data_IF_225545335502
#
_entry.id   IF_225545335502
#
_cell.length_a   1.000
_cell.length_b   1.000
_cell.length_c   1.000
_cell.angle_alpha   90.00
_cell.angle_beta   90.00
_cell.angle_gamma   90.00
#
_symmetry.space_group_name_H-M   'P 1'
#
loop_
_entity.id
_entity.type
_entity.pdbx_description
1 polymer ?
#
# COMPACT_ATOMS: atom_id res chain seq x y z
N UNK A 1 -16.46 15.83 -8.85
CA UNK A 1 -15.37 16.67 -7.57
C UNK A 1 -14.10 16.02 -8.51
N UNK A 2 -13.25 16.92 -8.37
CA UNK A 2 -11.48 17.16 -8.44
C UNK A 2 -11.02 16.10 -7.45
N UNK A 3 -10.77 15.01 -7.62
CA UNK A 3 -10.23 13.85 -6.67
C UNK A 3 -8.53 14.40 -7.02
N UNK A 4 -7.85 14.42 -5.72
CA UNK A 4 -6.70 15.31 -6.01
C UNK A 4 -5.56 14.08 -5.41
N UNK A 5 -4.63 13.45 -5.72
CA UNK A 5 -3.80 11.99 -5.42
C UNK A 5 -2.36 13.22 -5.09
N UNK A 6 -2.02 12.51 -3.93
CA UNK A 6 -0.62 13.58 -3.02
C UNK A 6 -0.18 12.33 -2.66
N UNK A 7 1.52 12.82 -2.31
CA UNK A 7 2.05 11.41 -1.98
C UNK A 7 1.80 11.07 -1.12
N UNK A 8 1.08 11.49 0.07
CA UNK A 8 0.74 11.29 1.40
C UNK A 8 -0.57 9.76 1.34
N UNK A 9 -0.99 9.98 0.25
CA UNK A 9 -2.16 9.07 -0.31
C UNK A 9 -1.99 7.55 -0.66
N UNK A 10 -0.82 7.65 -1.40
CA UNK A 10 -0.38 6.62 -2.37
C UNK A 10 0.60 5.90 -0.69
N UNK A 11 1.00 7.30 -0.03
CA UNK A 11 1.95 6.17 1.50
C UNK A 11 0.88 5.49 1.88
N UNK A 12 -0.39 6.08 2.35
CA UNK A 12 -1.39 5.47 3.25
C UNK A 12 -1.52 4.04 2.31
N UNK A 13 -1.83 4.13 0.74
CA UNK A 13 -2.57 2.90 0.55
C UNK A 13 -1.35 1.58 0.72
N UNK A 14 -0.23 2.15 0.30
CA UNK A 14 0.98 1.30 0.14
C UNK A 14 1.21 0.49 1.33
N UNK A 15 0.90 1.55 2.55
CA UNK A 15 0.95 0.85 4.02
C UNK A 15 -0.17 0.12 4.56
N UNK A 16 -1.51 0.01 3.71
CA UNK A 16 -2.78 -0.62 4.37
C UNK A 16 -2.07 -1.63 3.50
N UNK A 17 -1.52 -2.25 2.46
CA UNK A 17 -1.28 -3.07 1.79
C UNK A 17 -0.06 -4.08 2.58
N UNK A 18 0.80 -3.49 3.15
CA UNK A 18 2.02 -4.10 3.66
C UNK A 18 1.06 -4.49 5.10
N UNK A 19 0.60 -3.69 5.81
CA UNK A 19 -0.11 -3.97 7.00
C UNK A 19 -1.73 -5.26 6.84
N UNK A 20 -1.60 -5.73 5.75
CA UNK A 20 -2.70 -6.33 5.34
C UNK A 20 -4.16 -5.73 5.45
N UNK A 21 -4.00 -4.84 5.85
CA UNK A 21 -5.73 -4.22 6.29
C UNK A 21 -5.90 -3.78 4.25
N UNK A 22 -5.35 -3.90 3.22
CA UNK A 22 -6.56 -4.36 2.08
C UNK A 22 -5.78 -5.39 1.25
N UNK A 23 -5.73 -5.57 -0.03
CA UNK A 23 -5.25 -6.92 -0.81
C UNK A 23 -4.67 -6.07 -1.77
N UNK A 24 -3.70 -7.12 -2.77
CA UNK A 24 -3.13 -7.05 -3.86
C UNK A 24 -3.99 -6.13 -4.48
N UNK A 25 -5.22 -7.17 -4.72
CA UNK A 25 -6.64 -6.55 -6.07
C UNK A 25 -7.10 -4.89 -5.83
N UNK A 26 -6.91 -4.91 -4.19
CA UNK A 26 -7.94 -3.07 -4.01
C UNK A 26 -6.50 -1.92 -3.91
N UNK A 27 -5.82 -2.61 -3.88
CA UNK A 27 -4.22 -1.45 -4.21
C UNK A 27 -4.20 -1.17 -5.70
N UNK A 28 -3.95 -1.91 -6.86
CA UNK A 28 -4.43 -1.96 -7.95
C UNK A 28 -5.28 -1.55 -8.25
N UNK A 29 -7.17 -1.57 -8.11
CA UNK A 29 -7.97 -0.92 -8.52
C UNK A 29 -8.37 0.68 -7.78
N UNK A 30 -7.60 0.50 -6.69
CA UNK A 30 -7.38 2.24 -6.38
C UNK A 30 -6.41 3.23 -7.45
N UNK A 31 -5.51 2.01 -7.66
CA UNK A 31 -4.42 2.84 -8.43
C UNK A 31 -5.02 3.12 -9.89
N UNK A 32 -5.50 2.17 -10.62
CA UNK A 32 -6.16 2.61 -11.69
C UNK A 32 -7.44 3.40 -11.58
N UNK A 33 -8.05 3.73 -10.61
CA UNK A 33 -9.29 4.59 -10.59
C UNK A 33 -8.65 5.63 -10.55
N UNK A 34 -7.81 6.26 -9.60
CA UNK A 34 -6.73 7.23 -9.49
C UNK A 34 -6.16 7.64 -11.20
N UNK A 35 -5.70 7.10 -11.63
CA UNK A 35 -4.95 7.48 -12.79
C UNK A 35 -6.69 7.69 -13.91
N UNK A 36 -7.33 7.13 -13.98
CA UNK A 36 -8.10 7.72 -14.61
C UNK A 36 -9.51 8.73 -14.09
N UNK A 37 -9.07 8.79 -12.66
CA UNK A 37 -10.50 10.09 -12.83
C UNK A 37 -9.70 11.12 -11.78
N UNK A 38 -8.43 11.12 -10.79
CA UNK A 38 -7.85 11.99 -10.47
C UNK A 38 -6.68 13.44 -11.07
N UNK A 39 -6.92 14.03 -10.61
CA UNK A 39 -5.53 15.28 -10.72
C UNK A 39 -4.19 14.96 -9.86
N UNK A 40 -3.07 15.10 -10.19
CA UNK A 40 -2.14 14.97 -8.67
C UNK A 40 -1.30 16.24 -8.37
N UNK A 41 -1.16 15.87 -7.38
CA UNK A 41 -0.34 17.13 -6.57
C UNK A 41 0.88 17.82 -7.60
N UNK A 42 1.02 18.83 -8.16
CA UNK A 42 1.70 19.72 -9.33
C UNK A 42 3.81 19.58 -8.67
N UNK A 43 3.51 19.71 -7.62
CA UNK A 43 4.95 19.67 -6.93
C UNK A 43 5.58 18.41 -7.32
N UNK A 44 4.84 17.29 -7.05
CA UNK A 44 5.20 15.96 -6.99
C UNK A 44 4.75 14.67 -8.02
N UNK A 45 4.41 15.40 -9.14
CA UNK A 45 3.26 14.79 -9.95
C UNK A 45 3.92 13.92 -11.16
N UNK A 46 5.39 14.07 -11.12
CA UNK A 46 5.99 13.00 -12.38
C UNK A 46 5.75 11.13 -11.30
N UNK A 47 6.63 11.79 -9.79
CA UNK A 47 6.93 10.84 -8.98
C UNK A 47 5.44 10.34 -8.42
N UNK A 48 4.58 10.97 -8.63
CA UNK A 48 2.72 10.06 -8.21
C UNK A 48 2.39 9.57 -9.00
N UNK A 49 2.61 10.45 -10.29
CA UNK A 49 2.00 9.29 -11.54
C UNK A 49 3.11 8.31 -11.78
N UNK A 50 4.10 7.98 -11.80
CA UNK A 50 4.96 6.95 -11.95
C UNK A 50 4.96 5.94 -10.75
N UNK A 51 4.72 6.01 -9.45
CA UNK A 51 4.43 5.23 -8.42
C UNK A 51 2.77 4.63 -8.87
N UNK A 52 1.82 5.23 -8.94
CA UNK A 52 0.96 5.06 -9.61
C UNK A 52 0.32 3.82 -10.47
N UNK A 53 0.89 3.83 -11.73
CA UNK A 53 1.23 3.46 -12.85
C UNK A 53 2.19 2.29 -12.56
N UNK A 54 2.86 2.43 -11.44
CA UNK A 54 3.45 0.87 -11.16
C UNK A 54 2.80 0.12 -9.78
N UNK A 55 2.23 0.43 -9.40
CA UNK A 55 0.64 0.38 -8.50
C UNK A 55 -0.44 -0.74 -9.30
N UNK A 56 -0.71 0.11 -10.00
CA UNK A 56 -2.01 -0.11 -11.52
C UNK A 56 -1.39 -1.30 -12.05
N UNK A 57 -0.36 -1.82 -11.89
CA UNK A 57 -0.05 -3.00 -13.20
C UNK A 57 0.50 -4.41 -12.00
N UNK A 58 0.33 -3.60 -10.67
CA UNK A 58 1.01 -4.67 -9.88
C UNK A 58 -0.10 -6.39 -10.03
N UNK A 59 -0.70 -6.29 -10.22
CA UNK A 59 -1.29 -7.78 -10.45
C UNK A 59 -1.03 -9.01 -11.78
N UNK A 60 -0.31 -8.07 -12.63
CA UNK A 60 0.57 -8.96 -13.56
C UNK A 60 1.80 -9.35 -13.24
N UNK A 61 2.22 -10.57 -14.05
CA UNK A 61 3.43 -11.43 -12.82
C UNK A 61 4.60 -10.93 -13.11
N UNK A 62 4.46 -10.37 -14.15
CA UNK A 62 6.09 -9.70 -14.35
C UNK A 62 6.27 -7.71 -13.91
N UNK A 63 5.54 -7.60 -12.71
CA UNK A 63 5.55 -6.05 -12.58
C UNK A 63 4.68 -6.39 -11.14
N UNK A 64 4.78 -7.95 -10.69
CA UNK A 64 4.25 -7.92 -9.00
C UNK A 64 4.96 -6.85 -7.75
N UNK A 65 3.96 -6.62 -7.02
CA UNK A 65 4.35 -5.36 -6.13
C UNK A 65 5.46 -6.22 -4.79
N UNK A 66 6.63 -6.40 -4.92
CA UNK A 66 7.43 -6.89 -3.90
C UNK A 66 7.42 -6.08 -2.88
N UNK A 67 8.60 -6.76 -1.74
CA UNK A 67 8.64 -6.18 -0.52
C UNK A 67 9.53 -4.69 -0.95
N UNK A 68 10.10 -5.00 -1.61
CA UNK A 68 11.66 -3.71 -2.09
C UNK A 68 11.23 -2.86 -2.84
N UNK A 69 9.75 -3.05 -3.68
CA UNK A 69 9.17 -2.14 -4.27
C UNK A 69 8.55 -1.07 -3.53
N UNK A 70 7.84 -1.29 -2.41
CA UNK A 70 7.35 -1.01 -1.88
C UNK A 70 8.00 0.27 -0.73
N UNK A 71 9.27 -0.48 -0.72
CA UNK A 71 10.48 0.32 0.27
C UNK A 71 10.80 1.11 -0.82
N UNK A 72 11.21 1.12 -1.05
CA UNK A 72 11.94 2.10 -2.53
C UNK A 72 10.70 3.55 -2.93
N UNK A 73 9.55 3.07 -3.41
CA UNK A 73 8.02 3.93 -3.37
C UNK A 73 7.86 5.17 -2.44
N UNK A 74 8.02 4.09 -0.88
CA UNK A 74 8.13 4.81 0.14
C UNK A 74 8.83 5.91 0.68
N UNK A 75 10.46 5.40 0.41
CA UNK A 75 11.74 6.43 0.52
C UNK A 75 11.43 7.58 -0.57
N UNK A 76 11.07 6.95 -1.61
CA UNK A 76 11.68 8.34 -2.78
C UNK A 76 9.88 9.31 -2.22
N UNK A 77 8.71 8.65 -1.98
CA UNK A 77 7.20 9.32 -1.43
C UNK A 77 8.10 10.73 -0.33
N UNK A 78 9.42 10.09 0.38
CA UNK A 78 9.81 10.96 1.72
C UNK A 78 9.32 10.50 2.86
N UNK A 79 9.32 9.17 3.19
CA UNK A 79 8.95 8.13 3.79
C UNK A 79 9.87 7.14 4.20
N UNK A 80 10.51 7.16 5.60
CA UNK A 80 11.68 5.69 5.97
C UNK A 80 10.77 5.16 6.37
N UNK A 81 11.16 3.72 6.27
CA UNK A 81 10.33 2.10 6.34
C UNK A 81 10.99 1.49 7.59
N UNK A 82 10.39 1.15 8.54
CA UNK A 82 10.81 -0.05 9.15
C UNK A 82 9.86 -1.05 9.78
N UNK A 83 10.04 -2.42 9.65
CA UNK A 83 9.29 -3.35 10.09
C UNK A 83 9.59 -4.19 11.44
N UNK A 84 8.54 -4.04 11.87
CA UNK A 84 8.60 -4.71 13.41
C UNK A 84 7.47 -5.96 13.81
N UNK A 85 8.03 -7.00 13.87
CA UNK A 85 7.61 -8.38 14.20
C UNK A 85 6.98 -8.57 15.58
N UNK A 86 5.86 -9.45 15.56
CA UNK A 86 5.43 -9.25 17.09
C UNK A 86 4.80 -10.91 16.63
N UNK A 87 4.87 -11.82 18.02
CA UNK A 87 4.46 -12.77 18.51
C UNK A 87 3.10 -13.11 17.98
N UNK A 88 2.27 -13.82 17.29
CA UNK A 88 1.01 -13.64 17.32
C UNK A 88 0.32 -14.25 18.44
N UNK A 89 -0.63 -13.37 19.11
CA UNK A 89 -1.43 -13.70 20.27
C UNK A 89 -1.92 -15.07 20.09
N UNK A 90 -1.56 -16.04 20.74
CA UNK A 90 -2.03 -17.98 20.86
C UNK A 90 -3.20 -17.60 21.68
N UNK A 91 -4.18 -17.11 21.43
CA UNK A 91 -5.58 -17.59 22.69
C UNK A 91 -5.20 -18.17 23.08
N UNK A 92 -4.90 -18.91 24.12
CA UNK A 92 -4.97 -20.08 25.03
C UNK A 92 -6.35 -20.22 25.21
N UNK A 93 -7.52 -20.45 24.83
CA UNK A 93 -8.69 -21.09 25.80
C UNK A 93 -8.06 -22.03 26.89
N UNK A 94 -8.65 -21.17 28.11
CA UNK A 94 -8.69 -21.85 29.12
C UNK A 94 -9.42 -23.32 29.08
N UNK A 95 -8.98 -24.46 29.06
CA UNK A 95 -9.80 -25.81 29.51
C UNK A 95 -9.94 -25.58 30.89
N UNK A 96 -10.99 -24.94 31.42
CA UNK A 96 -11.59 -25.54 32.42
C UNK A 96 -11.73 -26.43 32.69
N UNK A 97 -11.14 -27.57 33.55
CA UNK A 97 -11.04 -28.82 34.11
C UNK A 97 -12.38 -28.81 34.95
N UNK A 98 -13.26 -29.28 35.23
CA UNK A 98 -14.60 -29.18 36.02
C UNK A 98 -14.37 -30.75 36.04
N UNK A 99 -13.95 -31.75 37.53
CA UNK A 99 -13.89 -32.71 38.03
C UNK A 99 -15.55 -32.92 38.76
#
# INVERSE_FOLDING_TARGET
MNIKVTKRDIAKEISSYLNRSITLEQIVDWAENMICEAEYEEKDFELIKEVLSRLGLADVKEFGLSWDDCYNYLSRLGYQVKVSIYSAQVDRVKVMHQI
#
